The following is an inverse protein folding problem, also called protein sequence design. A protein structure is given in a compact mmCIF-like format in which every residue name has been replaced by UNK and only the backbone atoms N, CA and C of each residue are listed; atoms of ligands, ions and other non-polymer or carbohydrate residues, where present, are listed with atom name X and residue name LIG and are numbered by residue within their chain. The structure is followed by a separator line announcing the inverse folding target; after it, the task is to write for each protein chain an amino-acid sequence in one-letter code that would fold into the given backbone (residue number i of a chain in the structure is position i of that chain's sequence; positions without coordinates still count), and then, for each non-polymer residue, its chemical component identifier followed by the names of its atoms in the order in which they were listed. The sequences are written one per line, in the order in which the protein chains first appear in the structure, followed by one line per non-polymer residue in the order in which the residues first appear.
data_IF_665433226438
#
_entry.id   IF_665433226438
#
_cell.length_a   1.000
_cell.length_b   1.000
_cell.length_c   1.000
_cell.angle_alpha   90.00
_cell.angle_beta   90.00
_cell.angle_gamma   90.00
#
_symmetry.space_group_name_H-M   'P 1'
#
loop_
_entity.id
_entity.type
_entity.pdbx_description
1 polymer ?
#
# COMPACT_ATOMS: atom_id res chain seq x y z
N UNK A 1 -48.06 -48.88 -12.36
CA UNK A 1 -49.20 -48.10 -11.53
C UNK A 1 -48.44 -48.46 -9.99
N UNK A 2 -47.50 -47.66 -9.45
CA UNK A 2 -47.82 -47.23 -8.10
C UNK A 2 -46.60 -46.47 -7.89
N UNK A 3 -46.48 -44.87 -8.21
CA UNK A 3 -46.24 -43.53 -6.86
C UNK A 3 -45.07 -44.26 -6.06
N UNK A 4 -43.78 -42.92 -6.34
CA UNK A 4 -43.63 -41.90 -4.66
C UNK A 4 -42.85 -41.56 -5.63
N UNK A 5 -42.89 -40.05 -5.56
CA UNK A 5 -41.68 -39.05 -5.59
C UNK A 5 -40.93 -38.94 -4.24
N UNK A 6 -39.44 -38.99 -4.75
CA UNK A 6 -38.91 -38.57 -2.87
C UNK A 6 -37.68 -37.75 -3.88
N UNK A 7 -38.14 -35.97 -4.15
CA UNK A 7 -36.77 -34.77 -4.33
C UNK A 7 -35.64 -35.50 -3.27
N UNK A 8 -34.18 -35.91 -4.06
CA UNK A 8 -32.96 -35.42 -3.28
C UNK A 8 -32.74 -34.29 -3.27
N UNK A 9 -33.05 -33.38 -1.97
CA UNK A 9 -32.51 -32.49 -1.59
C UNK A 9 -31.12 -32.11 -2.13
N UNK A 10 -31.19 -31.02 -3.35
CA UNK A 10 -29.44 -30.69 -3.30
C UNK A 10 -28.86 -29.32 -1.80
N UNK A 11 -28.45 -30.31 -0.74
CA UNK A 11 -27.70 -29.90 0.48
C UNK A 11 -26.38 -29.17 0.50
N UNK A 12 -26.27 -27.94 -1.01
CA UNK A 12 -24.73 -27.52 -0.99
C UNK A 12 -24.79 -27.15 0.52
N UNK A 13 -23.82 -27.69 1.03
CA UNK A 13 -23.28 -26.69 2.30
C UNK A 13 -22.33 -25.62 2.24
N UNK A 14 -22.48 -24.73 1.63
CA UNK A 14 -21.64 -23.45 1.08
C UNK A 14 -21.22 -23.34 2.23
N UNK A 15 -19.76 -23.62 2.94
CA UNK A 15 -19.57 -22.87 4.09
C UNK A 15 -18.96 -20.80 3.62
N UNK A 16 -20.01 -20.24 3.42
CA UNK A 16 -19.86 -18.81 3.19
C UNK A 16 -18.51 -18.73 4.28
N UNK A 17 -17.03 -18.39 4.08
CA UNK A 17 -16.06 -18.14 5.11
C UNK A 17 -16.47 -16.66 4.97
N UNK A 18 -16.86 -15.86 5.69
CA UNK A 18 -16.62 -14.53 6.02
C UNK A 18 -15.95 -14.32 6.69
N UNK A 19 -14.70 -14.21 5.90
CA UNK A 19 -13.33 -13.57 6.45
C UNK A 19 -13.69 -12.40 7.13
N UNK A 20 -13.75 -11.68 8.30
CA UNK A 20 -13.87 -10.68 8.84
C UNK A 20 -12.14 -10.17 9.00
N UNK A 21 -12.40 -9.34 8.14
CA UNK A 21 -10.98 -8.38 7.66
C UNK A 21 -11.35 -7.21 8.31
N UNK A 22 -10.57 -7.44 9.50
CA UNK A 22 -10.60 -7.05 10.85
C UNK A 22 -9.88 -6.90 12.04
N UNK A 23 -8.65 -7.65 11.72
CA UNK A 23 -8.05 -8.43 12.91
C UNK A 23 -6.74 -7.42 12.79
N UNK A 24 -6.27 -6.66 11.86
CA UNK A 24 -4.98 -6.78 11.56
C UNK A 24 -4.52 -5.01 11.35
N UNK A 25 -5.30 -4.23 12.09
CA UNK A 25 -5.19 -2.89 12.08
C UNK A 25 -5.42 -2.48 10.74
N UNK A 26 -6.04 -2.95 9.72
CA UNK A 26 -5.83 -2.35 8.40
C UNK A 26 -7.33 -2.01 8.06
N UNK A 27 -7.48 -0.84 7.60
CA UNK A 27 -9.08 -0.29 6.89
C UNK A 27 -8.63 -0.08 5.61
N UNK A 28 -9.87 -0.40 4.57
CA UNK A 28 -9.97 -0.04 3.26
C UNK A 28 -10.09 1.18 3.12
N UNK A 29 -9.02 1.82 1.94
CA UNK A 29 -8.80 3.14 1.65
C UNK A 29 -10.47 3.87 1.10
N UNK A 30 -11.12 4.93 1.79
CA UNK A 30 -12.34 5.36 1.56
C UNK A 30 -12.14 6.45 1.01
N UNK A 31 -10.97 6.86 0.40
CA UNK A 31 -10.82 8.18 -0.47
C UNK A 31 -11.16 9.11 0.89
N UNK A 32 -10.57 9.62 1.79
CA UNK A 32 -10.46 10.19 2.80
C UNK A 32 -8.65 10.95 2.52
N UNK A 33 -8.92 12.36 1.93
CA UNK A 33 -7.43 13.12 1.82
C UNK A 33 -6.84 12.93 2.99
N UNK A 34 -6.98 12.68 4.02
CA UNK A 34 -6.15 13.22 5.59
C UNK A 34 -5.55 11.45 6.09
N UNK A 35 -6.11 10.81 5.20
CA UNK A 35 -6.30 9.19 5.72
C UNK A 35 -3.95 9.12 5.77
N UNK A 36 -3.81 8.58 6.41
CA UNK A 36 -2.38 8.22 6.49
C UNK A 36 -2.52 6.61 5.58
N UNK A 37 -1.84 6.95 4.44
CA UNK A 37 -2.03 6.13 3.47
C UNK A 37 -0.48 4.62 3.52
N UNK A 38 0.20 5.54 4.08
CA UNK A 38 1.74 4.15 4.12
C UNK A 38 2.08 4.87 5.81
N UNK A 39 2.92 3.47 6.35
CA UNK A 39 3.59 3.77 7.50
C UNK A 39 4.65 3.22 7.42
N UNK A 40 6.17 3.49 8.08
CA UNK A 40 7.73 2.54 8.04
C UNK A 40 7.01 1.49 8.58
N UNK A 41 6.28 1.10 9.13
CA UNK A 41 6.01 -0.22 9.90
C UNK A 41 5.59 -1.18 9.11
N UNK A 42 5.96 -2.41 8.86
CA UNK A 42 5.32 -3.58 7.80
C UNK A 42 4.01 -3.96 9.46
N UNK A 43 3.09 -4.01 8.52
CA UNK A 43 1.59 -4.23 9.05
C UNK A 43 0.83 -4.95 7.88
N UNK A 44 1.63 -5.56 7.00
CA UNK A 44 1.19 -6.64 5.44
C UNK A 44 0.64 -7.70 5.87
N UNK A 45 1.14 -9.03 5.09
CA UNK A 45 0.53 -10.04 5.22
C UNK A 45 2.07 -10.68 4.98
N UNK A 46 2.98 -9.99 4.51
CA UNK A 46 4.23 -10.45 3.96
C UNK A 46 5.27 -10.07 4.80
N UNK A 47 6.25 -10.60 4.45
CA UNK A 47 7.39 -10.45 5.28
C UNK A 47 8.53 -9.76 4.88
N UNK A 48 8.45 -9.06 4.25
CA UNK A 48 9.61 -8.83 3.30
C UNK A 48 9.48 -7.18 3.98
N UNK A 49 10.99 -6.68 4.38
CA UNK A 49 11.23 -5.74 4.55
C UNK A 49 11.38 -4.42 3.75
N UNK A 50 10.86 -3.50 3.80
CA UNK A 50 11.40 -2.41 2.84
C UNK A 50 12.79 -2.50 3.02
N UNK A 51 13.46 -2.26 1.24
CA UNK A 51 15.06 -2.28 1.29
C UNK A 51 15.24 -0.82 1.07
N UNK A 52 16.12 -0.54 1.61
CA UNK A 52 16.57 1.11 1.74
C UNK A 52 17.65 1.17 0.29
N UNK A 53 17.01 2.44 -0.08
CA UNK A 53 17.30 2.96 -1.03
C UNK A 53 16.72 1.91 -2.39
N UNK A 54 15.79 1.35 -2.36
CA UNK A 54 15.11 0.84 -3.57
C UNK A 54 13.55 1.57 -3.76
N UNK A 55 13.97 3.28 -3.51
CA UNK A 55 12.83 3.87 -3.36
C UNK A 55 13.09 5.35 -5.02
N UNK A 56 11.77 5.41 -5.39
CA UNK A 56 11.72 6.49 -6.49
C UNK A 56 12.16 7.63 -6.21
N UNK A 57 12.90 8.53 -7.00
CA UNK A 57 12.98 9.95 -6.49
C UNK A 57 12.33 10.79 -7.25
N UNK A 58 11.43 11.28 -6.36
CA UNK A 58 10.69 12.64 -6.41
C UNK A 58 10.98 14.40 -7.14
N UNK A 59 10.08 14.96 -8.29
CA UNK A 59 10.50 16.37 -7.82
C UNK A 59 9.29 16.75 -7.59
N UNK A 60 9.30 17.51 -6.06
CA UNK A 60 8.29 18.27 -5.41
C UNK A 60 8.03 19.69 -6.58
N UNK A 61 6.94 20.15 -6.16
CA UNK A 61 6.70 21.54 -6.55
C UNK A 61 7.60 22.70 -6.74
N UNK A 62 8.73 22.72 -6.38
CA UNK A 62 9.82 24.01 -6.32
C UNK A 62 11.02 22.93 -6.73
N UNK A 63 11.20 21.90 -7.35
CA UNK A 63 12.08 21.54 -7.90
C UNK A 63 13.10 20.77 -7.47
N UNK A 64 12.78 20.53 -5.74
CA UNK A 64 13.99 19.61 -4.95
C UNK A 64 13.10 18.26 -4.61
N UNK A 65 14.34 17.57 -4.71
CA UNK A 65 14.40 15.70 -4.19
C UNK A 65 14.19 14.98 -3.49
N UNK A 66 12.89 14.21 -3.21
CA UNK A 66 12.67 13.41 -2.50
C UNK A 66 12.80 11.47 -2.50
N UNK A 67 12.77 11.32 -1.64
CA UNK A 67 12.11 9.40 -1.92
C UNK A 67 11.39 9.23 -1.61
N UNK A 68 10.31 7.98 -2.44
CA UNK A 68 9.07 7.86 -2.05
C UNK A 68 9.34 6.20 -2.66
N UNK A 69 8.66 5.39 -1.24
CA UNK A 69 8.52 3.62 -1.68
C UNK A 69 7.25 3.71 -0.74
N UNK A 70 6.54 2.84 -1.66
CA UNK A 70 5.30 2.54 -1.10
C UNK A 70 5.10 0.55 -1.75
N UNK A 71 5.06 -0.08 -0.53
CA UNK A 71 4.65 -1.11 -0.37
C UNK A 71 3.39 -2.11 0.14
N UNK A 72 2.45 -0.71 -0.50
CA UNK A 72 1.02 -0.99 -0.04
C UNK A 72 0.20 -0.74 1.04
N UNK A 73 0.68 -1.36 2.29
CA UNK A 73 0.29 -0.58 3.55
C UNK A 73 1.36 0.32 4.15
N UNK A 74 3.01 -0.31 3.97
CA UNK A 74 3.49 -0.17 4.21
C UNK A 74 4.49 1.73 3.08
N UNK A 75 5.59 2.10 3.92
CA UNK A 75 6.34 2.93 2.42
C UNK A 75 6.87 4.34 3.17
N UNK A 76 7.78 4.78 2.62
CA UNK A 76 8.48 6.03 3.33
C UNK A 76 9.40 7.22 2.56
N UNK A 77 8.36 8.37 2.66
CA UNK A 77 9.26 9.15 2.10
C UNK A 77 9.83 10.37 3.10
N UNK A 78 10.79 11.14 2.02
CA UNK A 78 11.75 12.13 2.52
C UNK A 78 12.66 12.86 1.78
N UNK A 79 13.27 14.08 1.97
CA UNK A 79 13.60 14.48 1.88
C UNK A 79 15.32 13.90 1.12
N UNK A 80 15.85 14.45 -0.26
CA UNK A 80 17.46 14.61 -0.48
C UNK A 80 17.93 15.06 -0.19
N UNK A 81 19.32 15.15 0.57
CA UNK A 81 20.18 16.08 1.05
C UNK A 81 21.36 15.47 0.45
N UNK A 82 22.36 16.49 -0.03
CA UNK A 82 23.66 16.47 -0.44
C UNK A 82 24.64 16.01 0.94
N UNK A 83 25.35 15.20 1.06
CA UNK A 83 25.68 14.76 1.88
C UNK A 83 27.17 15.43 2.09
N UNK A 84 27.56 16.40 1.38
CA UNK A 84 28.71 17.47 1.57
C UNK A 84 28.12 18.89 2.15
N UNK A 85 27.08 19.12 1.35
CA UNK A 85 26.52 20.66 2.36
C UNK A 85 25.32 20.59 3.23
N UNK A 86 25.01 19.41 3.15
CA UNK A 86 23.13 19.04 4.42
C UNK A 86 22.31 20.03 3.22
N UNK A 87 22.63 20.47 1.94
CA UNK A 87 21.53 21.23 1.90
C UNK A 87 20.53 20.31 1.08
N UNK A 88 19.08 20.59 1.15
CA UNK A 88 18.20 19.65 -0.29
C UNK A 88 18.81 19.66 -1.45
N UNK A 89 19.16 18.66 -2.32
CA UNK A 89 19.32 18.24 -3.59
C UNK A 89 18.21 19.28 -4.56
N UNK A 90 18.30 20.24 -4.98
CA UNK A 90 17.46 20.88 -5.82
C UNK A 90 18.02 21.01 -7.44
N UNK A 91 17.56 20.78 -8.47
CA UNK A 91 17.73 21.53 -9.36
C UNK A 91 16.86 21.12 -10.94
N UNK A 92 17.16 21.42 -12.20
CA UNK A 92 15.95 21.76 -12.84
C UNK A 92 16.10 20.53 -14.21
N UNK A 93 16.85 19.14 -13.63
CA UNK A 93 17.45 17.98 -14.59
C UNK A 93 15.89 17.05 -14.67
N UNK A 94 14.62 17.32 -14.40
CA UNK A 94 13.56 17.00 -14.59
C UNK A 94 12.59 17.42 -13.87
N UNK A 95 10.89 17.86 -15.17
CA UNK A 95 10.00 18.91 -14.25
C UNK A 95 9.31 18.69 -13.18
N UNK A 96 9.73 19.86 -12.23
CA UNK A 96 8.76 19.76 -10.79
C UNK A 96 7.20 18.53 -11.22
N UNK A 97 7.33 17.97 -10.25
CA UNK A 97 6.10 16.55 -9.69
C UNK A 97 6.54 15.50 -10.83
N UNK A 98 7.70 15.32 -11.52
CA UNK A 98 8.33 14.12 -11.70
C UNK A 98 8.14 12.84 -10.79
N UNK A 99 8.11 11.35 -11.21
CA UNK A 99 8.59 10.23 -10.28
C UNK A 99 9.49 9.22 -10.98
N UNK A 100 10.36 9.05 -10.46
CA UNK A 100 11.59 8.72 -11.77
C UNK A 100 12.14 7.16 -10.73
N UNK A 101 11.94 5.99 -11.67
CA UNK A 101 12.21 4.87 -11.26
C UNK A 101 10.85 4.07 -10.73
N UNK A 102 11.05 3.09 -10.17
CA UNK A 102 9.78 2.27 -9.30
C UNK A 102 9.80 2.70 -8.13
N UNK A 103 8.62 3.03 -7.81
CA UNK A 103 8.01 3.84 -6.57
C UNK A 103 7.71 2.66 -5.71
N UNK A 104 6.70 1.67 -6.42
CA UNK A 104 6.39 0.23 -5.80
C UNK A 104 7.57 -1.08 -5.65
N UNK A 105 7.18 -1.54 -4.32
CA UNK A 105 7.87 -2.47 -4.07
C UNK A 105 7.14 -3.96 -5.65
N UNK A 106 8.18 -5.27 -5.48
CA UNK A 106 8.08 -6.17 -5.99
C UNK A 106 6.70 -6.72 -5.72
N UNK A 107 6.32 -6.32 -4.60
CA UNK A 107 5.03 -7.36 -3.57
C UNK A 107 4.04 -6.11 -2.94
N UNK A 108 3.56 -5.42 -3.43
CA UNK A 108 2.17 -4.98 -2.31
C UNK A 108 1.33 -5.06 -2.14
N UNK A 109 1.33 -6.54 -2.15
CA UNK A 109 0.07 -7.40 -1.82
C UNK A 109 -1.15 -7.02 -2.87
N UNK A 110 -2.92 -6.75 -2.17
CA UNK A 110 -3.96 -6.82 -2.62
C UNK A 110 -4.63 -5.85 -2.12
N UNK A 111 -5.29 -4.79 -3.12
CA UNK A 111 -6.13 -3.97 -3.43
C UNK A 111 -6.12 -2.69 -1.81
N UNK A 112 -5.11 -1.32 -2.12
CA UNK A 112 -4.92 -0.46 -1.54
C UNK A 112 -6.10 -0.53 0.00
N UNK A 113 -5.06 -0.94 0.77
CA UNK A 113 -5.62 -1.06 2.39
C UNK A 113 -4.64 0.02 3.03
N UNK A 114 -5.51 0.81 4.17
CA UNK A 114 -5.00 1.61 5.08
C UNK A 114 -4.77 1.33 6.02
N UNK A 115 -3.68 2.23 7.27
CA UNK A 115 -3.37 2.14 8.47
C UNK A 115 -5.21 2.54 9.11
N UNK A 116 -5.30 1.97 9.95
CA UNK A 116 -6.62 2.11 10.76
C UNK A 116 -6.14 3.15 12.18
N UNK A 117 -6.51 4.67 11.70
CA UNK A 117 -6.03 5.39 12.38
C UNK A 117 -7.31 5.26 13.80
N UNK A 118 -6.35 4.15 14.75
CA UNK A 118 -7.74 3.82 15.98
C UNK A 118 -7.81 5.26 16.13
N UNK A 119 -8.79 6.09 16.43
CA UNK A 119 -9.48 6.68 17.54
C UNK A 119 -10.34 5.54 18.61
#
# INVERSE_FOLDING_TARGET
MVKSSFLLVMGGVVLVLSGCVGGDGLQQYNGNPNAIIATSEDRGRDKVSIADGHAAIVYDPDGCQGWMIDDGVEGYSGRRFDPKSGLPICNKKYPPGTVIGQYQSDSPGIRDYVPSNGN
#
